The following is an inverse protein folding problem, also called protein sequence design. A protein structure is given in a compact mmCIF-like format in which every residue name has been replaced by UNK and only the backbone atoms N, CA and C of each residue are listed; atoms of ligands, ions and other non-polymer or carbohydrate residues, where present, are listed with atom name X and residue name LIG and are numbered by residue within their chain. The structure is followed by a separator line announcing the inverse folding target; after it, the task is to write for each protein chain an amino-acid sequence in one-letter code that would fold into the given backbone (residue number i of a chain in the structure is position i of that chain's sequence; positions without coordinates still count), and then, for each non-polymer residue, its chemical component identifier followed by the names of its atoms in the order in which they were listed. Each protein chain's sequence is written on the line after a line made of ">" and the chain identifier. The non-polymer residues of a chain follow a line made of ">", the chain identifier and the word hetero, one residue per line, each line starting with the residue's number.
data_IF_977890153563
#
_entry.id   IF_977890153563
#
_cell.length_a   1.000
_cell.length_b   1.000
_cell.length_c   1.000
_cell.angle_alpha   90.00
_cell.angle_beta   90.00
_cell.angle_gamma   90.00
#
_symmetry.space_group_name_H-M   'P 1'
#
loop_
_entity.id
_entity.type
_entity.pdbx_description
1 polymer ?
#
# COMPACT_ATOMS: atom_id res chain seq x y z
N UNK A 1 17.53 14.14 3.35
CA UNK A 1 16.30 13.87 3.92
C UNK A 1 15.30 13.15 2.93
N UNK A 2 14.86 11.97 3.06
CA UNK A 2 14.15 11.00 2.74
C UNK A 2 12.54 11.89 2.06
N UNK A 3 12.42 11.83 1.13
CA UNK A 3 10.71 12.51 1.34
C UNK A 3 9.70 11.06 1.41
N UNK A 4 8.27 11.18 1.80
CA UNK A 4 7.64 10.04 2.83
C UNK A 4 7.54 8.99 1.35
N UNK A 5 7.15 9.66 -0.14
CA UNK A 5 7.44 8.88 -1.59
C UNK A 5 8.93 8.01 -1.74
N UNK A 6 9.75 8.32 -0.55
CA UNK A 6 10.55 6.92 -0.85
C UNK A 6 10.66 5.71 -0.19
N UNK A 7 9.67 5.81 0.05
CA UNK A 7 9.17 4.27 0.77
C UNK A 7 9.29 3.24 -0.07
N UNK A 8 9.02 1.85 -0.30
CA UNK A 8 8.99 1.04 -1.76
C UNK A 8 6.90 1.47 -1.41
N UNK A 9 6.01 0.79 -0.70
CA UNK A 9 4.89 1.48 -0.26
C UNK A 9 4.63 2.51 -0.71
N UNK A 10 5.25 3.61 -0.36
CA UNK A 10 4.37 4.69 -1.19
C UNK A 10 4.84 5.02 -2.71
N UNK A 11 6.24 4.57 -3.11
CA UNK A 11 5.96 4.47 -4.56
C UNK A 11 5.21 3.39 -5.30
N UNK A 12 4.46 2.42 -4.83
CA UNK A 12 3.34 1.71 -5.39
C UNK A 12 2.53 2.20 -5.35
N UNK A 13 2.42 2.83 -3.95
CA UNK A 13 0.74 3.60 -4.11
C UNK A 13 1.09 4.70 -5.05
N UNK A 14 1.76 5.69 -5.16
CA UNK A 14 1.84 6.19 -6.69
C UNK A 14 1.73 5.98 -7.71
N UNK A 15 2.41 4.66 -7.87
CA UNK A 15 2.14 4.17 -9.40
C UNK A 15 0.50 3.85 -9.42
N UNK A 16 -0.30 3.23 -8.48
CA UNK A 16 -1.25 3.10 -8.67
C UNK A 16 -2.48 4.44 -8.81
N UNK A 17 -1.90 5.16 -7.75
CA UNK A 17 -2.72 6.26 -7.98
C UNK A 17 -2.46 6.81 -9.53
N UNK A 18 -1.69 6.55 -10.27
CA UNK A 18 -1.66 7.01 -11.37
C UNK A 18 -2.18 5.78 -12.81
N UNK A 19 -2.40 5.02 -11.95
CA UNK A 19 -3.69 3.46 -12.97
C UNK A 19 -2.35 3.01 -13.51
N UNK A 20 -1.12 3.18 -13.04
CA UNK A 20 -0.16 2.05 -13.57
C UNK A 20 -0.24 0.49 -12.55
N UNK A 21 -1.03 -0.22 -12.90
CA UNK A 21 -1.26 -1.16 -12.01
C UNK A 21 0.04 -2.15 -12.26
N UNK A 22 0.90 -1.93 -13.55
CA UNK A 22 1.76 -3.12 -13.19
C UNK A 22 3.22 -2.61 -12.66
N UNK A 23 3.57 -1.24 -12.61
CA UNK A 23 4.78 -0.86 -11.91
C UNK A 23 4.17 -0.85 -10.62
N UNK A 24 3.15 -0.36 -9.99
CA UNK A 24 2.94 -0.32 -8.81
C UNK A 24 3.24 -2.28 -7.92
N UNK A 25 2.48 -3.40 -8.54
CA UNK A 25 2.66 -4.48 -8.40
C UNK A 25 3.67 -4.83 -8.75
N UNK A 26 4.69 -4.46 -9.59
CA UNK A 26 6.40 -5.05 -10.12
C UNK A 26 6.90 -4.22 -7.82
N UNK A 27 6.78 -2.94 -7.99
CA UNK A 27 7.68 -2.72 -6.28
C UNK A 27 7.24 -3.65 -5.43
N UNK A 28 5.60 -3.85 -4.90
CA UNK A 28 5.33 -4.50 -4.07
C UNK A 28 5.89 -6.06 -4.16
N UNK A 29 5.83 -6.26 -5.06
CA UNK A 29 6.23 -7.63 -5.30
C UNK A 29 7.64 -8.13 -4.76
N UNK A 30 8.43 -7.14 -5.47
CA UNK A 30 9.92 -6.96 -4.87
C UNK A 30 10.04 -6.76 -3.36
N UNK A 31 9.21 -6.67 -2.66
CA UNK A 31 9.05 -6.20 -1.17
C UNK A 31 7.91 -6.91 -0.14
N UNK A 32 7.66 -8.34 -0.75
CA UNK A 32 6.99 -8.78 -0.02
C UNK A 32 7.35 -9.47 1.10
N UNK A 33 6.82 -9.77 2.32
CA UNK A 33 6.70 -9.51 3.78
C UNK A 33 6.75 -8.51 4.04
N UNK A 34 7.19 -7.17 3.76
CA UNK A 34 7.01 -6.08 4.49
C UNK A 34 5.84 -4.87 4.11
N UNK A 35 4.70 -5.44 5.77
CA UNK A 35 3.52 -4.95 6.08
C UNK A 35 2.71 -3.72 4.88
N UNK A 36 3.62 -2.70 4.88
CA UNK A 36 3.25 -1.67 4.53
C UNK A 36 2.71 -1.62 3.17
N UNK A 37 4.06 -2.66 1.78
CA UNK A 37 3.86 -3.46 0.56
C UNK A 37 2.60 -4.38 0.82
N UNK A 38 3.05 -5.52 1.84
CA UNK A 38 1.69 -6.14 1.48
C UNK A 38 0.08 -5.66 1.50
N UNK A 39 0.01 -4.63 2.19
CA UNK A 39 -1.16 -4.04 2.22
C UNK A 39 -1.61 -3.28 0.78
N UNK A 40 -0.32 -2.83 -0.44
CA UNK A 40 -0.74 -2.22 -1.36
C UNK A 40 -1.03 -3.53 -2.19
N UNK A 41 -0.21 -4.74 -1.87
CA UNK A 41 -0.27 -5.42 -2.71
C UNK A 41 -1.77 -5.73 -2.97
N UNK A 42 -2.59 -6.11 -1.80
CA UNK A 42 -3.74 -6.55 -1.46
C UNK A 42 -5.01 -5.77 -1.93
N UNK A 43 -4.35 -4.48 -1.87
CA UNK A 43 -5.54 -2.95 -3.24
C UNK A 43 -5.19 -3.84 -4.17
N UNK A 44 -3.83 -3.71 -4.67
CA UNK A 44 -3.84 -4.51 -6.02
C UNK A 44 -4.67 -5.27 -6.62
N UNK A 45 -4.84 -6.66 -5.60
CA UNK A 45 -5.41 -7.78 -6.39
C UNK A 45 -7.22 -7.36 -6.00
N UNK A 46 -7.33 -6.55 -5.30
CA UNK A 46 -8.20 -6.22 -5.32
C UNK A 46 -9.21 -5.52 -6.44
N UNK A 47 -8.45 -4.72 -6.83
CA UNK A 47 -8.54 -3.53 -8.26
C UNK A 47 -8.86 -4.66 -9.07
N UNK A 48 -7.70 -5.31 -9.54
CA UNK A 48 -8.28 -6.17 -10.47
C UNK A 48 -8.66 -7.69 -10.47
N UNK A 49 -9.62 -7.48 -9.18
CA UNK A 49 -10.99 -8.36 -9.03
C UNK A 49 -10.52 -9.66 -8.22
N UNK A 50 -9.34 -9.96 -7.91
CA UNK A 50 -9.01 -11.00 -7.55
C UNK A 50 -9.01 -11.21 -5.89
N UNK A 51 -10.38 -11.45 -5.56
CA UNK A 51 -10.75 -11.38 -4.13
C UNK A 51 -10.04 -12.18 -3.48
N UNK A 52 -9.44 -13.68 -3.61
CA UNK A 52 -9.03 -14.86 -2.87
C UNK A 52 -6.99 -14.17 -2.85
N UNK A 53 -6.76 -13.94 -4.52
CA UNK A 53 -5.36 -13.36 -3.79
C UNK A 53 -5.26 -12.12 -2.88
N UNK A 54 -6.01 -10.89 -3.08
CA UNK A 54 -6.33 -10.02 -2.13
C UNK A 54 -6.48 -10.62 -0.37
N UNK A 55 -7.32 -11.08 -0.34
CA UNK A 55 -7.15 -11.44 1.01
C UNK A 55 -6.69 -12.24 1.90
N UNK A 56 -5.20 -12.91 0.72
CA UNK A 56 -4.55 -13.76 1.43
C UNK A 56 -3.22 -12.42 1.64
N UNK A 57 -3.25 -11.19 0.95
CA UNK A 57 -2.12 -10.05 1.05
C UNK A 57 -2.40 -9.26 2.63
N UNK A 58 -3.72 -8.86 2.62
CA UNK A 58 -4.44 -8.43 3.60
C UNK A 58 -4.05 -9.25 4.87
N UNK A 59 -4.01 -10.48 4.55
CA UNK A 59 -3.77 -11.55 5.94
C UNK A 59 -2.79 -10.95 6.23
N UNK A 60 -1.08 -11.28 5.26
CA UNK A 60 -0.09 -10.88 5.33
C UNK A 60 0.40 -9.58 6.06
N UNK A 61 -0.58 -8.33 5.45
CA UNK A 61 -0.65 -7.32 5.93
C UNK A 61 -1.21 -6.85 7.49
N UNK A 62 -1.69 -8.25 7.64
CA UNK A 62 -1.91 -7.78 9.12
C UNK A 62 -3.17 -7.25 9.34
N UNK A 63 -3.97 -7.29 8.22
CA UNK A 63 -5.20 -6.28 8.33
C UNK A 63 -6.72 -6.85 7.47
N UNK A 64 -7.95 -6.43 7.93
CA UNK A 64 -9.13 -6.81 7.25
C UNK A 64 -9.04 -6.53 5.95
N UNK A 65 -9.82 -7.27 5.49
CA UNK A 65 -10.43 -7.38 3.95
C UNK A 65 -10.98 -5.77 4.10
N UNK A 66 -10.52 -5.16 3.09
CA UNK A 66 -11.14 -4.21 2.75
C UNK A 66 -12.26 -4.20 2.22
N UNK A 67 -13.25 -3.11 2.59
CA UNK A 67 -14.95 -2.69 1.40
C UNK A 67 -15.12 -1.78 1.24
N UNK A 68 -16.04 -0.95 0.22
CA UNK A 68 -16.32 -0.39 -0.47
C UNK A 68 -15.41 0.12 -1.82
N UNK A 69 -15.26 1.40 -1.54
CA UNK A 69 -14.32 2.03 -2.94
C UNK A 69 -13.17 1.80 -2.92
N UNK A 70 -12.60 1.60 -4.01
CA UNK A 70 -11.30 1.26 -4.16
C UNK A 70 -10.57 2.88 -4.31
N UNK A 71 -11.23 3.59 -4.28
CA UNK A 71 -10.91 4.83 -4.37
C UNK A 71 -10.81 5.20 -2.65
N UNK A 72 -11.55 5.22 -2.24
CA UNK A 72 -11.50 5.57 -0.76
C UNK A 72 -10.18 4.70 -0.14
N UNK A 73 -10.57 3.58 -0.26
CA UNK A 73 -9.08 2.94 0.25
C UNK A 73 -7.56 3.35 -0.18
N UNK A 74 -7.51 3.35 -1.36
CA UNK A 74 -6.41 4.22 -1.44
C UNK A 74 -5.82 5.69 -0.82
N UNK A 75 -7.04 5.77 -0.84
CA UNK A 75 -6.93 7.53 -0.01
C UNK A 75 -6.61 7.31 1.45
N UNK A 76 -7.23 5.92 1.99
CA UNK A 76 -6.94 5.31 3.28
C UNK A 76 -5.63 5.14 3.40
N UNK A 77 -4.46 4.07 2.22
CA UNK A 77 -3.77 3.53 2.69
C UNK A 77 -2.66 5.03 2.41
N UNK A 78 -2.99 5.52 1.26
CA UNK A 78 -1.76 7.11 1.43
C UNK A 78 -1.45 7.93 2.58
N UNK A 79 -3.09 7.78 3.38
CA UNK A 79 -3.09 8.84 4.92
C UNK A 79 -2.06 7.70 5.80
N UNK A 80 -2.43 6.57 5.92
CA UNK A 80 -1.52 5.50 6.88
C UNK A 80 -0.15 5.96 6.87
N UNK A 81 0.12 5.21 5.10
CA UNK A 81 1.46 5.53 4.94
C UNK A 81 2.47 6.87 5.28
N UNK A 82 1.92 7.68 4.98
CA UNK A 82 2.49 9.43 5.60
C UNK A 82 2.30 9.42 6.79
N UNK A 83 1.48 9.26 7.26
CA UNK A 83 1.49 9.31 8.77
C UNK A 83 2.84 8.44 9.22
N UNK A 84 2.73 7.25 8.60
CA UNK A 84 3.77 6.66 9.60
C UNK A 84 5.15 6.77 9.25
N UNK A 85 5.28 7.73 8.02
CA UNK A 85 6.63 7.97 7.68
C UNK A 85 7.06 9.29 7.92
N UNK A 86 6.08 10.00 8.12
CA UNK A 86 6.43 11.58 8.91
C UNK A 86 6.36 10.66 10.56
N UNK A 87 5.85 10.43 11.18
CA UNK A 87 5.52 9.98 12.42
C UNK A 87 7.17 9.20 12.69
N UNK A 88 7.67 8.82 11.80
CA UNK A 88 9.37 8.15 12.08
C UNK A 88 10.07 9.68 12.42
N UNK A 89 9.94 10.89 11.81
CA UNK A 89 10.81 11.55 11.81
C UNK A 89 10.40 12.61 12.81
N UNK A 90 9.11 12.46 13.69
CA UNK A 90 8.61 13.12 14.53
C UNK A 90 9.44 13.20 16.00
N UNK A 91 9.91 14.42 16.37
CA UNK A 91 11.00 14.26 17.65
C UNK A 91 9.45 13.94 18.86
N UNK A 92 9.56 13.68 18.31
CA UNK A 92 8.84 13.51 19.10
C UNK A 92 8.91 14.02 19.78
N UNK A 93 8.66 13.93 19.72
CA UNK A 93 9.13 14.20 19.82
C UNK A 93 8.68 14.21 20.73
#
# INVERSE_FOLDING_TARGET
>A
MAAPSDTPALRALEQAERGAFEAAHEIVQNHEGEPDCDWVHAYLHRWEGDHDNAAYWYRRAGRMVARGDLAAERAEIRAALERIAGGRTGPDA
#
